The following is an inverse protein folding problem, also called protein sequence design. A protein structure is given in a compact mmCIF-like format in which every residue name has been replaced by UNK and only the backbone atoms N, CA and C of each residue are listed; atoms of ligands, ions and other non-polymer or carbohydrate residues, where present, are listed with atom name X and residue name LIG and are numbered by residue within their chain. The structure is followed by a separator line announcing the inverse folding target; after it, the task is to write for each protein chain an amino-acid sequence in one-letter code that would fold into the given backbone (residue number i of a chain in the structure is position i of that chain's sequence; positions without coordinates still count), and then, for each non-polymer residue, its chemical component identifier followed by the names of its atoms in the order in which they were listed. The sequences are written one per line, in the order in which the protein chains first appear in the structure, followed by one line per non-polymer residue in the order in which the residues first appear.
data_IF_224225581820
#
_entry.id   IF_224225581820
#
_cell.length_a   1.000
_cell.length_b   1.000
_cell.length_c   1.000
_cell.angle_alpha   90.00
_cell.angle_beta   90.00
_cell.angle_gamma   90.00
#
_symmetry.space_group_name_H-M   'P 1'
#
loop_
_entity.id
_entity.type
_entity.pdbx_description
1 polymer ?
#
# COMPACT_ATOMS: atom_id res chain seq x y z
N UNK A 1 28.70 -23.44 12.67
CA UNK A 1 27.94 -22.49 13.79
C UNK A 1 26.34 -22.49 12.43
N UNK A 2 25.07 -22.47 13.26
CA UNK A 2 24.04 -22.28 13.00
C UNK A 2 23.48 -21.29 13.73
N UNK A 3 22.97 -20.45 13.06
CA UNK A 3 21.65 -19.02 13.20
C UNK A 3 20.39 -19.83 12.84
N UNK A 4 19.43 -19.35 13.92
CA UNK A 4 18.14 -20.24 13.41
C UNK A 4 17.26 -18.17 14.27
N UNK A 5 16.65 -17.56 13.39
CA UNK A 5 15.50 -16.72 13.72
C UNK A 5 14.30 -17.03 13.10
N UNK A 6 13.22 -16.65 13.39
CA UNK A 6 11.98 -16.59 13.45
C UNK A 6 10.85 -16.02 14.12
N UNK A 7 9.90 -15.34 13.48
CA UNK A 7 9.36 -14.18 13.82
C UNK A 7 7.91 -14.03 13.22
N UNK A 8 7.05 -13.51 14.27
CA UNK A 8 5.67 -12.92 13.14
C UNK A 8 5.80 -11.31 13.39
N UNK A 9 5.06 -10.98 12.83
CA UNK A 9 4.80 -9.29 12.59
C UNK A 9 3.80 -8.99 12.41
N UNK A 10 2.68 -7.85 13.20
CA UNK A 10 1.36 -7.59 12.93
C UNK A 10 1.93 -5.81 12.88
N UNK A 11 1.07 -5.38 12.45
CA UNK A 11 0.69 -3.98 11.61
C UNK A 11 -1.03 -3.60 11.97
N UNK A 12 -0.97 -2.61 12.19
CA UNK A 12 -2.30 -2.16 12.50
C UNK A 12 -2.04 -0.63 11.92
N UNK A 13 -2.56 0.01 10.87
CA UNK A 13 -2.54 1.49 10.44
C UNK A 13 -4.29 1.76 10.71
N UNK A 14 -4.41 3.04 10.87
CA UNK A 14 -5.91 3.83 10.83
C UNK A 14 -5.43 4.78 10.37
N UNK A 15 -6.47 5.09 8.66
CA UNK A 15 -6.29 7.09 8.49
C UNK A 15 -7.30 7.12 8.17
N UNK A 16 -7.60 8.54 9.32
CA UNK A 16 -8.94 8.98 9.38
C UNK A 16 -8.51 10.36 8.28
N UNK A 17 -9.41 10.40 6.55
CA UNK A 17 -9.43 11.72 6.08
C UNK A 17 -10.80 12.36 6.43
N UNK A 18 -10.49 13.39 6.92
CA UNK A 18 -11.07 14.55 7.26
C UNK A 18 -11.60 14.98 6.16
N UNK A 19 -12.59 15.83 5.78
CA UNK A 19 -13.15 16.69 4.06
C UNK A 19 -13.04 18.02 4.36
N UNK A 20 -11.92 18.45 3.63
CA UNK A 20 -11.76 20.16 3.94
C UNK A 20 -13.08 20.82 3.37
N UNK A 21 -13.17 21.45 4.41
CA UNK A 21 -14.36 22.69 4.45
C UNK A 21 -13.95 23.87 3.83
N UNK A 22 -14.72 23.87 2.71
CA UNK A 22 -14.70 25.86 2.19
C UNK A 22 -15.15 27.05 2.92
N UNK A 23 -14.82 27.60 3.46
CA UNK A 23 -15.21 29.14 3.83
C UNK A 23 -15.22 29.83 3.45
N UNK A 24 -16.49 31.05 3.39
CA UNK A 24 -16.84 31.81 2.31
C UNK A 24 -16.83 32.97 3.33
N UNK A 25 -16.49 34.31 3.18
CA UNK A 25 -17.08 35.86 3.46
C UNK A 25 -15.83 35.79 4.65
N UNK A 26 -14.45 35.29 4.18
CA UNK A 26 -13.64 35.92 5.20
C UNK A 26 -13.41 37.48 5.73
N UNK A 27 -13.69 37.75 6.83
CA UNK A 27 -12.91 38.91 7.20
C UNK A 27 -11.76 39.60 8.50
N UNK A 28 -10.85 40.03 7.27
CA UNK A 28 -9.72 40.08 7.89
C UNK A 28 -9.21 40.95 9.44
N UNK A 29 -10.00 41.63 9.41
CA UNK A 29 -10.48 42.48 10.36
C UNK A 29 -10.82 42.32 11.90
N UNK A 30 -12.22 41.24 11.47
CA UNK A 30 -12.46 40.37 12.51
C UNK A 30 -11.94 38.94 12.94
N UNK A 31 -11.47 38.50 11.88
CA UNK A 31 -11.09 36.87 11.48
C UNK A 31 -12.09 35.50 11.94
N UNK A 32 -13.33 36.35 11.42
CA UNK A 32 -14.48 35.87 10.99
C UNK A 32 -14.78 35.19 9.80
N UNK A 33 -15.72 34.40 9.45
CA UNK A 33 -16.37 33.98 8.53
C UNK A 33 -17.68 33.70 8.53
N UNK A 34 -18.46 34.10 7.65
CA UNK A 34 -19.89 33.43 7.10
C UNK A 34 -20.34 32.02 7.52
N UNK A 35 -20.96 31.93 9.02
CA UNK A 35 -21.63 30.78 9.10
C UNK A 35 -22.52 29.76 8.60
N UNK A 36 -23.35 31.04 7.33
CA UNK A 36 -24.59 30.48 7.14
C UNK A 36 -23.92 30.96 5.95
N UNK A 37 -23.51 30.26 4.56
CA UNK A 37 -23.63 31.09 3.27
C UNK A 37 -25.16 31.00 2.96
N UNK A 38 -25.36 32.06 2.26
CA UNK A 38 -26.05 32.04 1.17
C UNK A 38 -25.85 31.69 -0.14
N UNK A 39 -26.63 29.98 -0.71
CA UNK A 39 -26.27 29.15 -1.60
C UNK A 39 -27.68 29.91 -2.83
N UNK A 40 -28.31 30.50 -2.70
CA UNK A 40 -29.81 30.48 -3.62
C UNK A 40 -29.32 31.84 -4.24
N UNK A 41 -28.91 32.87 -3.67
CA UNK A 41 -28.69 34.37 -4.15
C UNK A 41 -27.79 34.16 -5.41
N UNK A 42 -27.74 35.13 -6.30
CA UNK A 42 -27.05 35.16 -7.33
C UNK A 42 -26.23 36.43 -6.94
N UNK A 43 -24.71 36.38 -7.02
CA UNK A 43 -24.01 37.32 -6.62
C UNK A 43 -23.08 37.78 -8.09
N UNK A 44 -22.24 38.93 -8.28
CA UNK A 44 -21.56 38.98 -9.47
C UNK A 44 -20.20 38.46 -9.13
N UNK A 45 -19.78 37.74 -9.51
CA UNK A 45 -17.70 37.56 -9.43
C UNK A 45 -17.51 38.09 -9.70
N UNK A 46 -15.98 38.56 -9.74
CA UNK A 46 -15.06 39.42 -10.04
C UNK A 46 -14.73 39.38 -11.31
N UNK A 47 -15.12 38.84 -12.08
CA UNK A 47 -15.28 39.23 -13.69
C UNK A 47 -16.89 39.68 -14.21
N UNK A 48 -17.71 40.30 -13.00
CA UNK A 48 -19.12 40.61 -13.20
C UNK A 48 -20.04 39.60 -13.76
N UNK A 49 -19.75 38.62 -13.74
CA UNK A 49 -21.31 37.32 -14.14
C UNK A 49 -21.51 37.26 -12.62
N UNK A 50 -22.94 37.10 -13.14
CA UNK A 50 -23.84 36.64 -12.20
C UNK A 50 -23.52 34.65 -11.42
N UNK A 51 -22.93 34.68 -10.51
CA UNK A 51 -22.83 33.16 -10.11
C UNK A 51 -23.51 33.10 -8.78
N UNK A 52 -24.07 31.98 -8.30
CA UNK A 52 -24.35 31.51 -6.71
C UNK A 52 -23.15 30.88 -6.37
N UNK A 53 -22.96 31.04 -4.87
CA UNK A 53 -21.71 30.60 -3.95
C UNK A 53 -21.93 28.93 -4.26
N UNK A 54 -21.26 27.81 -5.02
CA UNK A 54 -20.62 26.39 -5.30
C UNK A 54 -21.81 25.84 -4.04
N UNK A 55 -22.81 25.12 -3.78
CA UNK A 55 -22.57 24.27 -2.57
C UNK A 55 -21.76 22.93 -2.74
N UNK A 56 -20.77 22.92 -2.21
CA UNK A 56 -20.02 22.00 -1.89
C UNK A 56 -20.21 21.30 -0.87
N UNK A 57 -20.92 19.88 -0.99
CA UNK A 57 -21.07 19.29 0.06
C UNK A 57 -20.21 18.61 0.83
N UNK A 58 -20.37 18.77 2.10
CA UNK A 58 -19.10 17.92 2.81
C UNK A 58 -18.81 16.74 2.42
N UNK A 59 -17.63 16.84 2.18
CA UNK A 59 -16.37 15.30 1.34
C UNK A 59 -17.14 14.41 2.74
N UNK A 60 -16.89 13.17 2.25
CA UNK A 60 -16.99 12.03 2.68
C UNK A 60 -15.64 11.52 3.81
N UNK A 61 -16.08 11.84 5.34
CA UNK A 61 -15.70 11.21 6.13
C UNK A 61 -15.20 9.70 5.93
N UNK A 62 -13.24 9.50 5.54
CA UNK A 62 -13.20 8.16 5.53
C UNK A 62 -12.27 7.67 6.41
N UNK A 63 -12.38 6.49 6.93
CA UNK A 63 -11.61 5.99 7.79
C UNK A 63 -10.96 4.43 6.86
N UNK A 64 -9.79 4.26 6.72
CA UNK A 64 -9.17 3.53 6.15
C UNK A 64 -8.56 2.60 7.24
N UNK A 65 -8.42 1.48 7.31
CA UNK A 65 -7.89 0.71 8.16
C UNK A 65 -7.16 -0.44 7.99
N UNK A 66 -5.96 -0.41 7.68
CA UNK A 66 -4.52 -1.38 6.86
C UNK A 66 -3.89 -2.28 8.35
N UNK A 67 -4.44 -3.31 7.74
CA UNK A 67 -3.97 -4.31 8.73
C UNK A 67 -3.59 -5.10 8.00
N UNK A 68 -1.81 -5.84 8.49
CA UNK A 68 -0.89 -6.50 7.87
C UNK A 68 -1.03 -7.71 8.91
N UNK A 69 -0.57 -9.19 8.54
CA UNK A 69 0.15 -10.17 9.41
C UNK A 69 0.86 -10.92 8.47
N UNK A 70 2.27 -11.13 8.80
CA UNK A 70 3.71 -11.74 8.61
C UNK A 70 4.48 -12.49 9.43
N UNK A 71 4.62 -13.51 8.66
CA UNK A 71 5.27 -14.38 9.57
C UNK A 71 6.93 -14.75 8.57
N UNK A 72 7.61 -14.88 9.12
CA UNK A 72 9.38 -15.11 8.72
C UNK A 72 9.81 -16.33 9.55
N UNK A 73 10.26 -16.66 8.83
CA UNK A 73 12.08 -17.34 9.18
C UNK A 73 13.47 -17.71 8.75
N UNK A 74 14.61 -16.95 9.42
CA UNK A 74 15.99 -16.90 7.94
C UNK A 74 17.04 -18.10 9.46
N UNK A 75 17.21 -18.97 8.37
CA UNK A 75 18.48 -20.00 8.76
C UNK A 75 19.48 -20.11 8.19
N UNK A 76 20.96 -19.50 9.14
CA UNK A 76 22.39 -19.36 8.19
C UNK A 76 22.86 -20.75 9.16
N UNK A 77 23.31 -21.41 8.13
CA UNK A 77 24.83 -22.59 8.41
C UNK A 77 26.08 -22.12 8.13
N UNK A 78 26.96 -21.75 8.55
CA UNK A 78 28.46 -21.71 8.26
C UNK A 78 29.18 -23.12 8.86
N UNK A 79 29.86 -23.95 7.99
CA UNK A 79 30.95 -25.09 8.20
C UNK A 79 32.30 -24.44 8.10
N UNK A 80 33.11 -24.79 9.28
CA UNK A 80 34.68 -24.78 8.72
C UNK A 80 35.07 -23.69 8.38
N UNK A 81 33.97 -22.40 8.72
CA UNK A 81 33.91 -20.56 8.33
C UNK A 81 34.28 -20.76 6.36
N UNK A 82 34.12 -21.51 6.53
CA UNK A 82 34.42 -21.42 4.70
C UNK A 82 33.15 -21.60 4.02
N UNK A 83 32.47 -22.70 4.08
CA UNK A 83 30.97 -22.88 3.37
C UNK A 83 29.94 -22.00 4.21
N UNK A 84 28.99 -20.83 3.68
CA UNK A 84 27.91 -20.86 4.48
C UNK A 84 26.73 -21.13 3.91
N UNK A 85 25.72 -21.12 3.90
CA UNK A 85 24.53 -21.67 3.42
C UNK A 85 23.12 -20.73 4.45
N UNK A 86 22.45 -20.62 3.13
CA UNK A 86 21.63 -19.20 3.89
C UNK A 86 20.11 -19.49 3.37
N UNK A 87 19.06 -19.82 4.22
CA UNK A 87 17.72 -19.65 3.85
C UNK A 87 16.70 -18.57 4.43
N UNK A 88 15.66 -18.07 3.72
CA UNK A 88 14.76 -17.35 4.26
C UNK A 88 13.22 -17.61 3.54
N UNK A 89 12.87 -17.51 4.51
CA UNK A 89 11.14 -17.62 4.03
C UNK A 89 10.36 -15.97 4.74
N UNK A 90 9.47 -15.96 3.96
CA UNK A 90 8.48 -14.81 4.25
C UNK A 90 7.05 -14.66 3.96
N UNK A 91 6.18 -15.00 4.82
CA UNK A 91 4.73 -14.85 4.18
C UNK A 91 4.05 -13.56 4.50
N UNK A 92 3.02 -12.87 3.88
CA UNK A 92 2.98 -11.59 4.16
C UNK A 92 0.90 -11.90 4.15
N UNK A 93 0.37 -11.68 4.89
CA UNK A 93 -1.62 -11.41 4.37
C UNK A 93 -1.77 -9.75 4.75
N UNK A 94 -2.92 -9.50 3.90
CA UNK A 94 -3.72 -7.93 3.92
C UNK A 94 -4.40 -8.00 4.02
N UNK A 95 -5.32 -7.23 5.05
CA UNK A 95 -7.01 -7.02 4.52
C UNK A 95 -7.07 -6.38 2.97
N UNK A 96 -6.43 -5.98 2.24
CA UNK A 96 -6.55 -5.76 1.23
C UNK A 96 -6.30 -6.71 -0.13
N UNK A 97 -5.66 -7.96 0.04
CA UNK A 97 -5.44 -9.30 -0.61
C UNK A 97 -6.96 -9.69 -0.94
N UNK A 98 -6.99 -10.71 -1.92
CA UNK A 98 -7.98 -11.06 -2.64
C UNK A 98 -9.19 -11.99 -1.88
N UNK A 99 -9.76 -12.49 -1.99
CA UNK A 99 -10.84 -13.11 -1.69
C UNK A 99 -10.20 -14.64 -1.53
N UNK A 100 -9.95 -14.60 -2.36
CA UNK A 100 -9.28 -16.34 -2.85
C UNK A 100 -8.36 -16.47 -1.73
N UNK A 101 -8.18 -17.92 -1.04
CA UNK A 101 -7.61 -17.85 0.14
C UNK A 101 -6.11 -18.14 -0.40
N UNK A 102 -6.22 -18.80 -1.68
CA UNK A 102 -4.63 -18.89 -2.25
C UNK A 102 -4.08 -18.05 -2.69
N UNK A 103 -4.51 -16.91 -2.66
CA UNK A 103 -3.70 -15.25 -3.02
C UNK A 103 -4.00 -14.55 -1.54
N UNK A 104 -3.86 -14.88 -0.71
CA UNK A 104 -3.95 -14.65 0.95
C UNK A 104 -2.53 -14.80 1.61
N UNK A 105 -2.09 -15.32 0.97
CA UNK A 105 -0.73 -15.88 1.35
C UNK A 105 0.43 -16.34 0.56
N UNK A 106 0.82 -15.25 -0.06
CA UNK A 106 1.94 -15.35 -0.88
C UNK A 106 3.13 -15.29 -0.30
N UNK A 107 4.22 -16.65 -0.40
CA UNK A 107 5.41 -17.25 0.11
C UNK A 107 6.68 -16.40 -0.60
N UNK A 108 7.39 -15.85 0.08
CA UNK A 108 8.75 -15.46 -0.49
C UNK A 108 9.71 -16.24 0.34
N UNK A 109 10.52 -16.49 -0.96
CA UNK A 109 11.90 -17.45 -0.08
C UNK A 109 12.77 -16.93 -0.57
N UNK A 110 14.49 -17.39 -0.40
CA UNK A 110 15.43 -17.31 -0.61
C UNK A 110 16.87 -18.26 -0.45
N UNK A 111 17.13 -19.07 -0.96
CA UNK A 111 18.29 -20.35 -0.64
C UNK A 111 19.49 -19.34 -1.22
N UNK A 112 20.73 -19.81 -0.61
CA UNK A 112 21.97 -18.82 -0.99
C UNK A 112 23.25 -19.89 -0.34
N UNK A 113 23.99 -19.56 -0.88
CA UNK A 113 25.42 -20.35 -1.30
C UNK A 113 26.57 -19.56 -0.86
N UNK A 114 27.47 -19.52 -0.40
CA UNK A 114 29.18 -18.98 0.03
C UNK A 114 30.20 -19.53 0.33
N UNK A 115 30.79 -19.28 -0.71
CA UNK A 115 32.32 -20.08 -0.29
C UNK A 115 33.55 -19.38 0.00
N UNK A 116 33.97 -19.19 1.11
CA UNK A 116 35.51 -18.56 0.87
C UNK A 116 36.87 -19.03 0.51
N UNK A 117 36.64 -18.78 -0.41
CA UNK A 117 37.89 -19.69 -1.75
C UNK A 117 39.32 -18.90 -0.77
N UNK A 118 39.43 -18.05 -0.43
CA UNK A 118 40.92 -17.81 0.25
C UNK A 118 41.36 -18.45 1.38
N UNK A 119 40.69 -18.66 1.94
CA UNK A 119 40.93 -20.29 2.89
C UNK A 119 40.87 -21.49 2.59
N UNK A 120 41.22 -21.24 1.62
CA UNK A 120 41.33 -23.06 0.61
C UNK A 120 42.91 -23.27 0.38
N UNK A 121 43.14 -24.33 0.74
CA UNK A 121 44.77 -24.72 0.88
C UNK A 121 45.53 -24.54 -0.58
N UNK A 122 44.47 -24.27 -1.85
CA UNK A 122 44.97 -24.06 -3.22
C UNK A 122 45.15 -22.65 -3.17
N UNK A 123 44.59 -21.66 -2.69
CA UNK A 123 44.47 -20.53 -2.83
C UNK A 123 45.36 -19.96 -2.02
N UNK A 124 45.71 -19.78 -1.06
CA UNK A 124 46.31 -19.81 0.17
C UNK A 124 47.19 -19.58 -0.12
N UNK A 125 48.27 -20.15 -1.50
CA UNK A 125 49.49 -20.04 -1.35
C UNK A 125 49.82 -18.98 -2.51
N UNK A 126 48.70 -18.62 -2.99
CA UNK A 126 48.69 -17.59 -3.68
C UNK A 126 48.65 -15.64 -2.48
N UNK A 127 50.38 -15.41 -2.89
CA UNK A 127 50.06 -14.27 -1.66
C UNK A 127 49.77 -12.90 -2.30
N UNK A 128 49.14 -12.95 -3.78
CA UNK A 128 48.46 -11.57 -4.23
C UNK A 128 46.89 -11.54 -4.25
N UNK A 129 45.87 -12.61 -3.65
CA UNK A 129 44.73 -12.98 -3.17
C UNK A 129 44.68 -12.97 -1.66
N UNK A 130 44.10 -11.64 -0.98
CA UNK A 130 43.82 -11.21 0.01
C UNK A 130 42.25 -11.94 0.46
N UNK A 131 41.19 -11.49 -0.07
CA UNK A 131 40.16 -12.30 0.12
C UNK A 131 39.63 -12.55 -1.29
N UNK A 132 39.39 -13.63 -1.45
CA UNK A 132 38.13 -14.30 -2.30
C UNK A 132 36.82 -15.24 -1.48
N UNK A 133 35.77 -14.44 -2.12
CA UNK A 133 34.75 -15.32 -1.88
C UNK A 133 33.86 -15.48 -2.97
N UNK A 134 32.97 -16.32 -3.02
CA UNK A 134 32.07 -16.62 -3.83
C UNK A 134 30.93 -16.86 -3.75
N UNK A 135 29.60 -16.18 -3.77
CA UNK A 135 28.38 -16.45 -3.90
C UNK A 135 27.15 -16.29 -4.72
N UNK A 136 26.29 -17.32 -4.60
CA UNK A 136 25.06 -17.65 -5.29
C UNK A 136 24.03 -17.20 -4.53
N UNK A 137 22.81 -16.34 -4.94
CA UNK A 137 21.26 -16.98 -4.13
C UNK A 137 20.38 -16.96 -5.47
N UNK A 138 19.18 -17.75 -4.73
CA UNK A 138 18.05 -17.83 -6.12
C UNK A 138 17.04 -17.44 -4.92
N UNK A 139 15.90 -17.38 -5.52
CA UNK A 139 14.49 -17.03 -4.43
C UNK A 139 13.86 -16.82 -5.27
N UNK A 140 12.35 -16.47 -4.82
CA UNK A 140 11.22 -15.25 -5.54
C UNK A 140 11.16 -14.34 -4.24
N UNK A 141 11.06 -13.34 -4.50
CA UNK A 141 10.21 -12.08 -3.82
C UNK A 141 9.45 -11.32 -4.58
N UNK A 142 8.78 -10.49 -3.72
CA UNK A 142 7.57 -9.71 -4.25
C UNK A 142 7.44 -8.93 -3.31
N UNK A 143 5.87 -7.80 -3.45
CA UNK A 143 5.91 -6.69 -2.55
C UNK A 143 4.34 -7.22 -2.66
N UNK A 144 3.66 -7.36 -1.04
CA UNK A 144 2.54 -7.29 -0.41
C UNK A 144 1.48 -5.91 -1.36
N UNK A 145 0.22 -6.36 -1.97
CA UNK A 145 -0.56 -5.33 -2.61
C UNK A 145 -1.29 -4.67 -1.09
N UNK A 146 -0.99 -3.48 -0.81
CA UNK A 146 -1.44 -2.57 0.31
C UNK A 146 -1.67 -1.89 0.18
N UNK A 147 -2.09 -1.07 -0.81
CA UNK A 147 -2.59 0.33 -0.98
C UNK A 147 -4.31 0.46 -1.54
N UNK A 148 -5.23 1.70 -1.36
CA UNK A 148 -6.31 1.65 -1.62
C UNK A 148 -6.47 2.09 -3.32
N UNK A 149 -7.14 1.67 -4.03
CA UNK A 149 -6.86 1.05 -5.69
C UNK A 149 -6.70 -0.06 -6.17
N UNK A 150 -5.55 -0.76 -5.52
CA UNK A 150 -5.73 -2.54 -5.60
C UNK A 150 -6.25 -3.70 -5.76
N UNK A 151 -7.63 -3.00 -4.71
CA UNK A 151 -8.55 -4.54 -4.38
C UNK A 151 -8.93 -5.03 -5.52
N UNK A 152 -9.04 -6.32 -5.34
CA UNK A 152 -9.37 -7.24 -5.85
C UNK A 152 -11.09 -6.72 -6.59
N UNK A 153 -11.74 -6.23 -5.85
CA UNK A 153 -12.72 -6.37 -5.54
C UNK A 153 -13.57 -5.12 -6.73
N UNK A 154 -14.22 -5.38 -7.48
CA UNK A 154 -15.01 -4.25 -8.20
C UNK A 154 -15.79 -3.45 -7.11
N UNK A 155 -15.80 -1.83 -7.37
CA UNK A 155 -16.84 -1.89 -6.33
C UNK A 155 -18.00 -0.73 -7.58
N UNK A 156 -18.95 -1.02 -6.82
CA UNK A 156 -19.69 -0.35 -7.52
C UNK A 156 -20.62 1.20 -6.93
N UNK A 157 -20.97 2.27 -7.59
CA UNK A 157 -21.44 3.77 -7.15
C UNK A 157 -23.07 3.51 -7.49
N UNK A 158 -24.10 4.37 -6.38
CA UNK A 158 -25.59 4.06 -6.92
C UNK A 158 -25.25 5.75 -7.32
N UNK A 159 -26.14 5.88 -8.44
CA UNK A 159 -25.93 7.44 -8.97
C UNK A 159 -27.59 7.28 -8.75
N UNK A 160 -28.35 8.97 -8.33
CA UNK A 160 -29.20 9.43 -8.35
C UNK A 160 -30.08 9.05 -9.92
N UNK A 161 -31.25 9.03 -10.72
CA UNK A 161 -31.94 8.66 -11.71
C UNK A 161 -31.72 10.36 -12.68
N UNK A 162 -31.85 10.13 -13.81
CA UNK A 162 -31.85 10.87 -14.84
C UNK A 162 -33.11 11.23 -15.41
N UNK A 163 -33.64 12.33 -14.77
CA UNK A 163 -35.06 12.33 -15.83
C UNK A 163 -35.02 12.15 -17.56
N UNK A 164 -33.75 12.54 -18.17
CA UNK A 164 -33.93 11.69 -19.58
C UNK A 164 -33.49 10.65 -20.06
N UNK A 165 -32.85 10.17 -18.82
CA UNK A 165 -32.33 8.86 -19.44
C UNK A 165 -32.50 7.58 -18.60
N UNK A 166 -33.12 7.79 -17.42
CA UNK A 166 -33.49 6.28 -16.12
C UNK A 166 -34.90 6.74 -16.01
N UNK A 167 -35.54 7.62 -16.62
CA UNK A 167 -36.90 7.84 -15.70
C UNK A 167 -36.89 8.27 -14.09
N UNK A 168 -36.15 8.84 -13.68
CA UNK A 168 -35.88 9.01 -12.70
C UNK A 168 -35.58 8.24 -11.62
N UNK A 169 -34.83 6.70 -12.09
CA UNK A 169 -34.87 6.01 -11.50
C UNK A 169 -33.36 5.43 -11.07
N UNK A 170 -32.38 5.64 -10.03
CA UNK A 170 -31.27 4.90 -9.51
C UNK A 170 -30.24 3.72 -10.66
N UNK A 171 -29.53 4.22 -10.87
CA UNK A 171 -28.38 3.50 -11.46
C UNK A 171 -27.68 3.34 -11.00
N UNK A 172 -26.90 1.64 -11.08
CA UNK A 172 -25.67 1.65 -10.86
C UNK A 172 -24.33 1.62 -11.86
N UNK A 173 -23.08 1.94 -11.82
CA UNK A 173 -22.47 2.31 -12.44
C UNK A 173 -20.97 1.98 -11.54
N UNK A 174 -20.13 1.08 -12.62
CA UNK A 174 -18.53 0.71 -11.64
C UNK A 174 -17.86 2.05 -11.65
N UNK A 175 -17.82 1.98 -10.79
CA UNK A 175 -17.01 3.29 -9.92
C UNK A 175 -15.33 3.17 -9.71
N UNK A 176 -14.96 1.64 -9.63
CA UNK A 176 -13.16 1.09 -9.63
C UNK A 176 -13.56 -0.53 -10.09
N UNK A 177 -12.81 -0.78 -11.04
CA UNK A 177 -12.62 -2.32 -11.19
C UNK A 177 -11.74 -2.73 -10.37
N UNK A 178 -12.15 -4.03 -10.15
CA UNK A 178 -10.78 -4.72 -9.44
C UNK A 178 -10.12 -5.67 -10.25
N UNK A 179 -8.97 -5.57 -9.51
CA UNK A 179 -8.12 -6.18 -10.44
C UNK A 179 -7.84 -7.89 -9.69
N UNK A 180 -8.48 -9.10 -10.91
CA UNK A 180 -8.45 -10.10 -10.49
C UNK A 180 -7.15 -11.12 -10.17
N UNK A 181 -6.30 -10.18 -10.96
CA UNK A 181 -4.73 -10.96 -11.08
C UNK A 181 -3.90 -10.51 -9.56
N UNK A 182 -4.36 -9.83 -8.91
CA UNK A 182 -3.93 -9.48 -7.21
C UNK A 182 -4.34 -10.84 -6.32
#
# INVERSE_FOLDING_TARGET
ILTLLAGTEILAASTEVTPEITRYGFNKYTNSVVTTPDYITYNKNIFGVNTRIPYEPLGSLENIEDRFFSVYANASYTYDERYSLTASFRTDASNFQSKTQRDKFSPFWSIGASWLLSREKFISKASWVDLLKVRASYGISGVAAGKKGTSSVTTLAVYPGNITFTANEAYNAVSARGNSTL
#
